data_IF_583387111690
#
_entry.id   IF_583387111690
#
_cell.length_a   1.000
_cell.length_b   1.000
_cell.length_c   1.000
_cell.angle_alpha   90.00
_cell.angle_beta   90.00
_cell.angle_gamma   90.00
#
_symmetry.space_group_name_H-M   'P 1'
#
loop_
_entity.id
_entity.type
_entity.pdbx_description
1 polymer ?
#
# COMPACT_ATOMS: atom_id res chain seq x y z
N UNK A 1 14.93 -17.43 -17.44
CA UNK A 1 14.90 -18.39 -16.41
C UNK A 1 13.69 -18.89 -15.55
N UNK A 2 13.04 -17.96 -14.90
CA UNK A 2 12.65 -17.97 -13.94
C UNK A 2 11.52 -18.78 -14.89
N UNK A 3 10.44 -18.34 -15.75
CA UNK A 3 9.17 -18.92 -16.90
C UNK A 3 9.85 -20.22 -17.14
N UNK A 4 10.94 -20.41 -17.23
CA UNK A 4 11.50 -22.13 -17.67
C UNK A 4 11.09 -22.75 -16.42
N UNK A 5 11.71 -22.38 -15.19
CA UNK A 5 10.97 -23.02 -14.02
C UNK A 5 10.10 -23.37 -13.43
N UNK A 6 9.27 -22.66 -13.65
CA UNK A 6 7.89 -22.42 -13.06
C UNK A 6 7.16 -23.14 -14.58
N UNK A 7 7.58 -23.43 -15.73
CA UNK A 7 7.34 -24.48 -16.64
C UNK A 7 7.57 -25.83 -16.35
N UNK A 8 8.58 -26.05 -15.84
CA UNK A 8 9.41 -27.40 -15.51
C UNK A 8 8.54 -28.11 -14.50
N UNK A 9 8.30 -27.19 -13.20
CA UNK A 9 7.80 -27.31 -11.91
C UNK A 9 6.22 -27.76 -12.43
N UNK A 10 5.40 -27.31 -13.14
CA UNK A 10 4.19 -27.65 -13.68
C UNK A 10 4.16 -28.78 -14.59
N UNK A 11 5.11 -29.21 -15.42
CA UNK A 11 5.21 -30.44 -15.96
C UNK A 11 5.81 -31.47 -14.83
N UNK A 12 6.60 -31.24 -14.27
CA UNK A 12 7.01 -32.28 -13.23
C UNK A 12 5.57 -33.14 -11.62
N UNK A 13 4.92 -31.78 -12.15
CA UNK A 13 4.19 -31.91 -10.59
C UNK A 13 4.78 -32.51 -9.51
N UNK A 14 5.70 -31.07 -9.11
CA UNK A 14 6.73 -31.33 -8.15
C UNK A 14 6.58 -30.06 -7.25
N UNK A 15 6.33 -29.93 -5.63
CA UNK A 15 6.68 -28.96 -4.88
C UNK A 15 8.19 -28.04 -5.56
N UNK A 16 7.78 -27.03 -5.58
CA UNK A 16 9.56 -26.17 -4.94
C UNK A 16 9.09 -25.57 -3.99
N UNK A 17 10.43 -25.54 -3.11
CA UNK A 17 10.03 -24.16 -2.07
C UNK A 17 11.68 -23.45 -2.54
N UNK A 18 11.44 -22.62 -3.00
CA UNK A 18 12.35 -21.43 -2.78
C UNK A 18 12.47 -20.00 -1.85
N UNK A 19 13.57 -19.73 -1.53
CA UNK A 19 13.92 -18.88 -0.74
C UNK A 19 14.58 -17.21 -0.95
N UNK A 20 13.79 -16.50 -1.14
CA UNK A 20 14.56 -15.14 -1.95
C UNK A 20 14.37 -14.23 -1.55
N UNK A 21 15.40 -12.81 -1.37
CA UNK A 21 14.49 -11.41 -0.92
C UNK A 21 14.71 -10.94 -2.33
N UNK A 22 14.31 -11.24 -3.30
CA UNK A 22 13.43 -10.39 -4.33
C UNK A 22 12.28 -10.51 -4.38
N UNK A 23 11.02 -9.70 -4.13
CA UNK A 23 10.09 -9.42 -4.19
C UNK A 23 9.47 -9.80 -5.68
N UNK A 24 10.35 -9.43 -6.60
CA UNK A 24 9.50 -9.59 -8.00
C UNK A 24 9.66 -11.17 -8.27
N UNK A 25 10.59 -12.09 -7.64
CA UNK A 25 10.92 -13.24 -8.11
C UNK A 25 9.93 -13.87 -7.54
N UNK A 26 9.47 -13.65 -6.40
CA UNK A 26 8.55 -14.51 -5.35
C UNK A 26 7.23 -14.35 -6.19
N UNK A 27 6.86 -13.22 -6.23
CA UNK A 27 5.48 -12.51 -7.16
C UNK A 27 5.50 -13.33 -8.35
N UNK A 28 6.34 -13.30 -9.11
CA UNK A 28 6.50 -13.99 -10.84
C UNK A 28 5.99 -15.49 -10.65
N UNK A 29 7.40 -15.99 -9.92
CA UNK A 29 7.28 -17.56 -9.69
C UNK A 29 6.33 -18.55 -8.70
N UNK A 30 5.95 -18.28 -7.42
CA UNK A 30 5.32 -18.78 -6.30
C UNK A 30 3.86 -18.72 -6.94
N UNK A 31 3.29 -19.91 -6.54
CA UNK A 31 1.44 -20.10 -6.27
C UNK A 31 1.27 -19.64 -5.17
N UNK A 32 1.72 -19.98 -3.58
CA UNK A 32 1.61 -19.18 -2.42
C UNK A 32 3.04 -18.41 -2.02
N UNK A 33 3.12 -17.23 -1.27
CA UNK A 33 4.11 -16.67 -0.63
C UNK A 33 4.15 -16.61 0.95
N UNK A 34 5.37 -17.10 1.62
CA UNK A 34 5.33 -16.92 2.85
C UNK A 34 6.29 -15.26 3.10
N UNK A 35 5.79 -14.28 3.93
CA UNK A 35 6.21 -13.28 4.31
C UNK A 35 7.05 -13.87 5.63
N UNK A 36 8.29 -13.80 6.09
CA UNK A 36 8.46 -13.91 7.18
C UNK A 36 9.50 -12.89 7.59
N UNK A 37 9.56 -12.85 9.25
CA UNK A 37 10.48 -11.76 9.47
C UNK A 37 10.93 -12.52 11.20
N UNK A 38 11.68 -12.31 11.42
CA UNK A 38 12.63 -12.79 12.98
C UNK A 38 12.04 -14.26 12.80
N UNK A 39 11.93 -14.94 12.02
CA UNK A 39 11.92 -16.77 12.33
C UNK A 39 10.61 -16.99 12.51
N UNK A 40 9.65 -15.94 12.17
CA UNK A 40 8.41 -16.02 12.15
C UNK A 40 7.47 -15.60 11.15
N UNK A 41 6.36 -16.67 10.59
CA UNK A 41 5.43 -15.73 9.46
C UNK A 41 4.47 -14.94 9.75
N UNK A 42 4.93 -13.91 9.32
CA UNK A 42 3.76 -12.75 8.98
C UNK A 42 2.32 -13.25 8.62
N UNK A 43 2.58 -13.37 7.15
CA UNK A 43 1.43 -13.41 6.25
C UNK A 43 2.24 -14.76 5.18
N UNK A 44 1.34 -15.46 4.91
CA UNK A 44 1.02 -16.55 4.18
C UNK A 44 -0.33 -16.39 2.83
N UNK A 45 -0.14 -16.36 1.93
CA UNK A 45 -1.20 -16.55 0.91
C UNK A 45 -0.57 -16.01 -0.83
N UNK A 46 -1.26 -16.19 -1.67
CA UNK A 46 -1.45 -16.11 -3.04
C UNK A 46 -0.88 -14.93 -3.30
N UNK A 47 0.62 -14.49 -4.11
CA UNK A 47 0.97 -12.99 -4.90
C UNK A 47 0.02 -11.70 -4.33
N UNK A 48 -1.30 -12.66 -5.43
CA UNK A 48 -1.99 -11.17 -5.59
C UNK A 48 -2.75 -10.84 -4.20
N UNK A 49 -3.01 -11.61 -2.85
CA UNK A 49 -3.51 -11.27 -1.48
C UNK A 49 -1.86 -10.77 -0.43
N UNK A 50 -1.18 -11.30 -0.94
CA UNK A 50 0.09 -10.62 -0.41
C UNK A 50 0.42 -9.06 -0.59
N UNK A 51 0.15 -8.67 -1.97
CA UNK A 51 -0.18 -7.80 -2.47
C UNK A 51 -0.92 -6.49 -1.67
N UNK A 52 -1.92 -7.36 -2.15
CA UNK A 52 -3.57 -6.33 -2.49
C UNK A 52 -3.77 -6.22 -0.97
N UNK A 53 -3.55 -7.02 0.05
CA UNK A 53 -4.37 -7.40 1.24
C UNK A 53 -3.24 -7.89 2.49
N UNK A 54 -2.22 -7.04 2.46
CA UNK A 54 -1.31 -7.13 3.62
C UNK A 54 -1.66 -7.18 4.80
N UNK A 55 -1.52 -7.98 6.12
CA UNK A 55 -2.30 -7.86 7.01
C UNK A 55 -1.78 -7.37 8.40
N UNK A 56 -0.16 -7.19 7.78
CA UNK A 56 0.59 -5.84 8.88
C UNK A 56 1.41 -4.84 8.21
N UNK A 57 1.57 -4.07 9.01
CA UNK A 57 2.94 -2.46 8.19
C UNK A 57 3.90 -3.36 7.55
N UNK A 58 4.43 -4.16 8.18
CA UNK A 58 5.73 -4.57 7.77
C UNK A 58 5.52 -5.45 6.02
N UNK A 59 4.20 -6.21 6.08
CA UNK A 59 4.50 -6.59 5.04
C UNK A 59 3.82 -5.48 3.64
N UNK A 60 2.85 -4.62 4.17
CA UNK A 60 2.59 -3.67 3.52
C UNK A 60 3.75 -3.13 3.12
N UNK A 61 5.02 -2.65 3.26
CA UNK A 61 5.85 -1.63 3.26
C UNK A 61 7.30 -2.78 2.92
N UNK A 62 7.09 -3.93 2.88
CA UNK A 62 8.12 -4.72 2.45
C UNK A 62 7.49 -5.40 0.88
N UNK A 63 6.62 -5.71 1.09
CA UNK A 63 6.23 -5.68 -0.68
C UNK A 63 5.77 -4.79 -1.97
N UNK A 64 6.85 -4.85 -2.57
CA UNK A 64 6.52 -3.55 -3.35
C UNK A 64 6.42 -1.80 -2.23
N UNK A 65 6.20 -1.01 -3.51
CA UNK A 65 6.14 0.30 -3.02
C UNK A 65 4.24 0.66 -2.73
N UNK A 66 4.32 1.07 -1.15
CA UNK A 66 2.79 1.75 -0.78
C UNK A 66 3.29 2.91 0.41
N UNK A 67 2.33 3.71 0.11
CA UNK A 67 1.54 4.42 1.20
C UNK A 67 1.29 4.63 2.02
N UNK A 68 1.46 4.70 3.41
CA UNK A 68 1.23 4.26 4.75
C UNK A 68 1.02 5.64 5.07
N UNK A 69 -0.52 5.61 5.70
CA UNK A 69 -0.73 6.87 6.45
C UNK A 69 -1.61 5.97 7.94
N UNK A 70 -1.21 6.88 9.33
CA UNK A 70 -1.10 6.73 10.15
C UNK A 70 -2.38 7.52 11.00
N UNK A 71 -3.02 7.52 11.42
CA UNK A 71 -4.53 7.77 11.79
C UNK A 71 -5.34 6.87 12.83
N UNK A 72 -6.19 7.83 13.24
CA UNK A 72 -7.59 7.44 14.27
C UNK A 72 -8.96 7.00 13.42
N UNK A 73 -9.50 6.15 13.68
CA UNK A 73 -10.64 5.90 13.51
C UNK A 73 -11.95 6.86 13.90
N UNK A 74 -12.72 7.87 12.83
CA UNK A 74 -13.75 8.68 13.85
C UNK A 74 -15.21 8.05 13.97
N UNK A 75 -15.54 7.26 12.95
CA UNK A 75 -16.74 6.72 13.18
C UNK A 75 -16.64 5.71 12.06
N UNK A 76 -17.25 4.45 11.82
CA UNK A 76 -17.62 3.57 11.20
C UNK A 76 -19.23 2.96 11.28
N UNK A 77 -19.42 3.54 9.66
CA UNK A 77 -20.21 3.31 8.72
C UNK A 77 -20.46 1.42 7.67
N UNK A 78 -21.02 0.95 8.53
CA UNK A 78 -20.63 -0.28 8.45
C UNK A 78 -19.55 -0.93 7.73
N UNK A 79 -18.89 -0.83 6.48
CA UNK A 79 -17.52 -1.29 6.68
C UNK A 79 -16.66 0.08 6.16
N UNK A 80 -17.11 1.09 6.12
CA UNK A 80 -16.48 2.44 5.83
C UNK A 80 -16.23 2.66 7.04
N UNK A 81 -14.74 3.28 6.77
CA UNK A 81 -14.12 3.65 8.07
C UNK A 81 -13.88 5.04 7.81
N UNK A 82 -14.41 6.24 8.50
CA UNK A 82 -14.29 7.73 8.18
C UNK A 82 -12.49 7.73 9.29
N UNK A 83 -11.60 8.19 8.95
CA UNK A 83 -10.36 8.35 9.30
C UNK A 83 -9.42 10.00 9.43
N UNK A 84 -9.15 10.06 10.49
CA UNK A 84 -8.42 11.44 10.38
C UNK A 84 -6.90 11.22 10.73
N UNK A 85 -6.28 12.08 10.08
CA UNK A 85 -4.91 11.96 9.76
C UNK A 85 -4.13 13.26 10.37
N UNK A 86 -3.18 13.58 10.48
CA UNK A 86 -2.61 14.70 10.80
C UNK A 86 -2.78 15.25 9.02
N UNK A 87 -2.42 14.86 8.49
CA UNK A 87 -2.60 15.86 6.33
C UNK A 87 -4.21 15.59 6.33
N UNK A 88 -4.68 15.62 7.25
CA UNK A 88 -6.12 15.60 7.08
C UNK A 88 -7.12 13.97 6.81
N UNK A 89 -8.66 13.66 6.62
CA UNK A 89 -9.58 12.51 6.75
C UNK A 89 -9.35 12.35 5.52
N UNK A 90 -9.41 10.55 5.50
CA UNK A 90 -9.30 9.66 4.69
C UNK A 90 -10.86 8.90 4.72
N UNK A 91 -10.73 8.27 3.38
CA UNK A 91 -12.14 6.85 3.99
C UNK A 91 -10.83 5.49 3.28
N UNK A 92 -11.50 4.41 4.18
CA UNK A 92 -11.18 2.99 3.78
C UNK A 92 -12.19 2.18 4.00
N UNK A 93 -12.21 1.03 3.51
CA UNK A 93 -13.12 -0.26 3.67
C UNK A 93 -12.37 -1.39 4.42
N UNK A 94 -12.51 -1.73 5.57
CA UNK A 94 -12.58 -2.87 6.70
C UNK A 94 -13.54 -2.82 7.25
N UNK A 95 -13.18 -4.49 7.87
CA UNK A 95 -14.06 -4.67 9.17
C UNK A 95 -13.60 -4.89 10.57
N UNK A 96 -13.91 -4.97 11.75
CA UNK A 96 -13.17 -5.41 12.79
C UNK A 96 -13.02 -4.13 13.37
N UNK A 97 -12.74 -2.74 13.24
CA UNK A 97 -11.88 -1.91 13.44
C UNK A 97 -13.29 -0.57 14.73
N UNK A 98 -13.06 -0.56 15.58
CA UNK A 98 -13.50 0.41 16.04
C UNK A 98 -13.49 2.04 16.49
N UNK A 99 -14.25 2.58 16.42
CA UNK A 99 -14.02 3.95 16.56
C UNK A 99 -13.32 4.69 18.24
N UNK A 100 -12.46 5.19 17.46
CA UNK A 100 -11.34 6.04 18.56
C UNK A 100 -9.92 4.86 18.56
N UNK A 101 -9.72 3.66 17.73
CA UNK A 101 -8.86 2.75 17.39
C UNK A 101 -7.86 3.80 16.68
N UNK A 102 -6.31 3.38 17.05
CA UNK A 102 -5.21 3.92 16.20
C UNK A 102 -4.80 2.83 15.09
N UNK A 103 -4.70 3.29 13.74
CA UNK A 103 -4.47 2.40 13.17
C UNK A 103 -3.71 3.14 11.76
N UNK A 104 -2.97 1.71 11.03
CA UNK A 104 -2.38 2.20 9.58
C UNK A 104 -3.13 2.35 8.32
N UNK A 105 -3.22 3.05 7.16
CA UNK A 105 -4.03 2.39 6.65
C UNK A 105 -3.07 2.75 5.14
N UNK A 106 -2.86 1.20 4.15
CA UNK A 106 -1.64 1.06 3.22
C UNK A 106 -2.84 0.87 2.04
N UNK A 107 -2.31 2.17 1.18
CA UNK A 107 -1.93 2.38 0.05
C UNK A 107 -1.30 2.18 -1.26
N UNK A 108 -2.22 1.43 -2.09
CA UNK A 108 -1.24 1.61 -3.49
C UNK A 108 -1.15 2.43 -4.32
N UNK A 109 0.29 2.65 -4.69
CA UNK A 109 0.60 4.00 -5.54
C UNK A 109 -0.04 4.15 -6.56
N UNK A 110 -0.52 2.96 -7.52
CA UNK A 110 -1.52 3.18 -8.46
C UNK A 110 -2.99 3.14 -8.51
N UNK A 111 -3.55 3.20 -7.06
CA UNK A 111 -4.58 3.49 -7.05
C UNK A 111 -4.97 4.79 -6.54
N UNK A 112 -3.63 5.83 -6.48
CA UNK A 112 -4.19 7.06 -5.34
C UNK A 112 -4.74 8.10 -6.93
N UNK A 113 -5.57 9.05 -6.81
CA UNK A 113 -5.81 9.97 -7.88
C UNK A 113 -5.92 11.40 -6.81
N UNK A 114 -5.43 12.09 -7.72
CA UNK A 114 -5.13 13.87 -7.63
C UNK A 114 -6.07 14.68 -8.28
N UNK A 115 -7.04 15.39 -7.51
CA UNK A 115 -7.45 16.54 -7.79
C UNK A 115 -7.36 18.02 -7.20
N UNK A 116 -7.94 19.23 -7.96
CA UNK A 116 -7.81 20.12 -7.76
C UNK A 116 -8.52 20.52 -6.61
N UNK A 117 -9.57 19.85 -6.11
CA UNK A 117 -10.66 20.19 -4.71
C UNK A 117 -10.95 18.94 -4.16
N UNK A 118 -10.85 19.05 -2.87
CA UNK A 118 -11.47 17.93 -1.75
C UNK A 118 -12.66 17.56 -2.48
N UNK A 119 -12.33 15.84 -2.33
CA UNK A 119 -13.80 15.33 -2.60
C UNK A 119 -14.75 14.85 -1.69
N UNK A 120 -15.48 14.42 -1.55
CA UNK A 120 -16.14 13.78 -0.25
C UNK A 120 -15.67 12.65 1.25
N UNK A 121 -15.37 13.51 1.75
CA UNK A 121 -14.55 12.12 3.09
C UNK A 121 -13.08 12.41 2.91
N UNK A 122 -12.40 12.66 1.57
CA UNK A 122 -11.02 13.07 1.69
C UNK A 122 -11.10 14.44 1.84
N UNK A 123 -9.94 14.94 2.52
CA UNK A 123 -9.25 16.21 2.76
C UNK A 123 -7.92 16.34 2.79
N UNK A 124 -7.29 14.91 2.73
CA UNK A 124 -5.52 14.96 2.43
C UNK A 124 -5.26 16.07 1.49
N UNK A 125 -4.39 16.92 2.03
CA UNK A 125 -3.78 17.75 0.55
C UNK A 125 -2.02 17.67 1.21
N UNK A 126 -1.62 17.75 -0.49
CA UNK A 126 -0.31 18.03 -0.36
C UNK A 126 0.20 18.59 -1.94
N UNK A 127 1.44 18.76 -1.92
CA UNK A 127 2.20 19.58 -3.20
C UNK A 127 2.92 18.74 -3.95
N UNK A 128 2.55 18.17 -4.95
CA UNK A 128 3.20 18.05 -5.95
C UNK A 128 4.88 18.49 -6.04
N UNK A 129 5.54 17.65 -5.70
CA UNK A 129 7.54 17.42 -5.78
C UNK A 129 7.90 17.44 -7.07
N UNK A 130 7.20 16.63 -7.38
CA UNK A 130 8.25 15.68 -9.01
C UNK A 130 7.38 15.16 -9.80
N UNK A 131 7.80 14.88 -10.72
CA UNK A 131 7.12 13.99 -12.28
C UNK A 131 8.30 13.06 -12.01
N UNK A 132 8.63 11.50 -12.57
CA UNK A 132 9.55 10.68 -12.62
C UNK A 132 8.85 9.57 -13.84
N UNK A 133 9.25 10.13 -15.09
CA UNK A 133 9.04 9.14 -16.34
C UNK A 133 9.52 8.06 -16.60
N UNK A 134 9.16 6.67 -16.73
CA UNK A 134 10.02 5.24 -16.40
C UNK A 134 9.54 4.91 -17.52
N UNK A 135 9.25 5.33 -18.72
CA UNK A 135 8.96 4.43 -19.84
C UNK A 135 7.31 3.83 -20.17
N UNK A 136 7.07 3.35 -18.94
CA UNK A 136 5.64 2.74 -18.81
C UNK A 136 4.33 3.14 -17.96
N UNK A 137 5.20 4.40 -16.83
CA UNK A 137 4.52 5.03 -15.77
C UNK A 137 5.11 6.48 -15.56
N UNK A 138 4.18 6.89 -15.20
CA UNK A 138 4.53 8.27 -14.76
C UNK A 138 4.74 8.21 -13.07
N UNK A 139 5.24 8.22 -12.20
CA UNK A 139 5.58 8.35 -10.96
C UNK A 139 5.80 9.85 -10.46
N UNK A 140 4.51 10.01 -9.35
CA UNK A 140 4.80 11.68 -8.67
C UNK A 140 4.79 11.38 -7.43
N UNK A 141 5.50 12.28 -6.78
CA UNK A 141 6.02 12.12 -5.76
C UNK A 141 4.98 14.17 -5.14
N UNK A 142 4.08 13.51 -3.82
CA UNK A 142 3.39 14.16 -3.09
C UNK A 142 3.84 15.14 -2.45
N UNK A 143 4.59 15.66 -1.36
CA UNK A 143 4.96 16.33 -0.13
C UNK A 143 3.76 16.49 0.63
N UNK A 144 2.99 16.09 1.97
CA UNK A 144 2.47 16.10 2.68
C UNK A 144 2.62 17.30 4.10
N UNK A 145 1.70 17.93 4.37
CA UNK A 145 2.15 19.15 5.55
C UNK A 145 2.91 18.63 6.60
N UNK A 146 2.79 17.44 6.99
CA UNK A 146 3.47 16.87 7.78
C UNK A 146 5.27 16.57 7.44
N UNK A 147 4.95 16.66 6.40
CA UNK A 147 6.83 16.66 5.72
C UNK A 147 6.82 14.72 4.95
N UNK A 148 5.57 14.65 4.98
CA UNK A 148 5.69 12.79 4.47
C UNK A 148 5.67 12.87 2.86
N UNK A 149 5.92 11.92 2.35
CA UNK A 149 5.98 11.84 0.57
C UNK A 149 4.74 10.61 0.80
N UNK A 150 4.09 11.07 -0.63
CA UNK A 150 2.91 10.14 -1.09
C UNK A 150 3.52 9.91 -2.72
N UNK A 151 3.56 8.65 -2.56
CA UNK A 151 3.76 8.36 -4.07
C UNK A 151 2.63 7.98 -5.03
N UNK A 152 2.21 8.53 -6.06
CA UNK A 152 1.28 8.11 -7.32
C UNK A 152 2.12 7.54 -8.38
N UNK A 153 1.76 6.05 -9.27
CA UNK A 153 1.84 5.93 -10.39
C UNK A 153 1.05 5.74 -11.14
N UNK A 154 1.46 6.12 -12.46
CA UNK A 154 0.35 6.19 -13.75
C UNK A 154 0.66 6.37 -14.76
N UNK A 155 -0.19 5.25 -15.51
CA UNK A 155 0.37 4.78 -17.07
C UNK A 155 -0.22 5.88 -17.70
N UNK A 156 -1.05 7.27 -17.69
CA UNK A 156 -1.41 8.23 -18.46
C UNK A 156 -0.65 9.20 -17.91
N UNK A 157 0.02 10.72 -18.53
CA UNK A 157 0.39 11.23 -18.29
C UNK A 157 -0.61 12.67 -17.36
N UNK A 158 0.06 12.64 -16.24
CA UNK A 158 -0.57 13.71 -15.60
C UNK A 158 -0.53 15.16 -15.96
N UNK A 159 -0.98 15.81 -17.28
CA UNK A 159 -0.63 16.77 -17.84
C UNK A 159 -1.08 18.10 -17.52
N UNK A 160 -2.36 18.02 -16.72
CA UNK A 160 -2.72 18.78 -15.76
C UNK A 160 -2.69 19.19 -14.39
N UNK A 161 -1.35 19.10 -13.74
CA UNK A 161 -0.97 19.19 -12.86
C UNK A 161 0.82 19.79 -13.29
N UNK A 162 1.22 20.40 -12.32
CA UNK A 162 2.81 20.97 -12.19
C UNK A 162 3.71 20.52 -10.93
N UNK A 163 4.85 20.69 -11.29
CA UNK A 163 5.34 20.84 -9.73
C UNK A 163 4.99 22.16 -9.17
N UNK A 164 5.19 22.27 -7.75
CA UNK A 164 4.68 23.03 -6.62
C UNK A 164 3.01 23.30 -6.58
N UNK A 165 1.94 22.68 -7.87
CA UNK A 165 0.79 22.77 -7.54
C UNK A 165 0.18 22.24 -5.98
N UNK A 166 -0.82 22.91 -5.52
CA UNK A 166 -1.33 21.88 -4.43
C UNK A 166 -2.33 20.99 -4.88
N UNK A 167 -2.45 19.87 -4.78
CA UNK A 167 -3.16 19.04 -4.93
C UNK A 167 -4.13 18.30 -3.72
N UNK A 168 -5.16 17.48 -3.86
CA UNK A 168 -6.07 16.56 -3.04
C UNK A 168 -6.01 15.43 -2.80
N UNK A 169 -5.57 14.59 -2.26
CA UNK A 169 -5.39 13.19 -2.39
C UNK A 169 -6.76 11.88 -2.66
N UNK A 170 -7.20 11.02 -3.21
CA UNK A 170 -8.51 10.42 -3.18
C UNK A 170 -8.03 8.81 -3.46
N UNK A 171 -8.87 8.21 -3.30
CA UNK A 171 -9.02 6.57 -3.69
C UNK A 171 -10.60 6.12 -3.59
N UNK A 172 -10.39 4.75 -4.20
CA UNK A 172 -11.96 4.38 -4.09
C UNK A 172 -11.15 3.40 -2.65
N UNK A 173 -12.18 3.33 -1.65
CA UNK A 173 -12.25 3.21 -0.16
C UNK A 173 -11.52 1.50 -0.01
N UNK A 174 -12.67 0.64 -0.90
CA UNK A 174 -12.02 -0.71 -1.27
C UNK A 174 -10.56 -0.68 -1.34
N UNK A 175 -9.90 0.11 -2.03
CA UNK A 175 -8.52 0.10 -2.70
C UNK A 175 -7.03 0.14 -1.53
N UNK A 176 -7.62 0.92 -0.54
CA UNK A 176 -6.83 0.92 1.21
C UNK A 176 -7.08 0.08 1.41
N UNK A 177 -6.31 -0.96 2.83
CA UNK A 177 -6.36 -1.94 3.63
C UNK A 177 -6.08 -1.17 4.74
N UNK A 178 -6.83 -0.91 5.99
CA UNK A 178 -6.77 -0.61 7.22
C UNK A 178 -6.05 -1.59 8.25
N UNK A 179 -4.88 -1.30 9.05
CA UNK A 179 -4.40 -2.40 9.39
C UNK A 179 -4.44 -1.40 10.92
N UNK A 180 -4.76 -2.96 11.93
CA UNK A 180 -4.31 -2.18 13.38
C UNK A 180 -2.78 -2.26 14.20
N UNK A 181 -2.54 -1.12 14.70
CA UNK A 181 -1.63 -0.55 14.87
C UNK A 181 -0.76 -1.58 15.55
N UNK A 182 -1.84 -2.77 16.71
CA UNK A 182 -1.16 -3.43 17.45
C UNK A 182 -0.77 -4.80 16.54
N UNK A 183 -0.49 -4.95 15.27
CA UNK A 183 -0.52 -5.86 14.58
C UNK A 183 1.42 -6.50 15.16
N UNK A 184 1.30 -7.88 14.98
CA UNK A 184 2.72 -8.09 15.36
C UNK A 184 4.14 -7.72 14.82
N UNK A 185 4.54 -7.16 13.96
CA UNK A 185 5.24 -6.26 13.35
C UNK A 185 6.31 -5.40 13.94
N UNK A 186 5.84 -5.20 15.15
CA UNK A 186 5.92 -3.68 15.78
C UNK A 186 7.06 -3.93 16.59
N UNK A 187 7.29 -5.38 17.30
CA UNK A 187 8.56 -5.49 17.99
C UNK A 187 10.10 -5.14 18.04
N UNK A 188 10.36 -4.06 18.51
CA UNK A 188 11.53 -3.17 18.93
C UNK A 188 12.55 -2.88 17.70
N UNK A 189 12.51 -2.42 17.44
CA UNK A 189 14.42 -1.19 17.61
C UNK A 189 14.39 -0.88 18.80
N UNK A 190 14.95 -1.48 19.52
CA UNK A 190 15.88 -1.26 20.53
C UNK A 190 16.55 -2.02 20.65
N UNK A 191 17.64 -1.88 20.26
CA UNK A 191 19.51 -1.88 20.48
C UNK A 191 20.29 -1.93 19.22
#
# INVERSE_FOLDING_TARGET
>A
MQIELKRLQKKLKITFVYVTHDQEEAMTMSDRIAVMRAGKILQLGSPKEIYERPNCRFVADFIGESNIFHGKVEAVNDKLLDIATENGKLLSSGEGFLEGEDIFVSLRPEYLSLSKTALPGFDLRGRVKDFVYTGSVTKTSIEMADGSEVKMSRVEDNSEFKEGDTVYLSWDPPHSVPIHSSGEGEEEHET
#
